data_IF_513880091711
#
_entry.id   IF_513880091711
#
_cell.length_a   1.000
_cell.length_b   1.000
_cell.length_c   1.000
_cell.angle_alpha   90.00
_cell.angle_beta   90.00
_cell.angle_gamma   90.00
#
_symmetry.space_group_name_H-M   'P 1'
#
loop_
_entity.id
_entity.type
_entity.pdbx_description
1 polymer ?
#
# COMPACT_ATOMS: atom_id res chain seq x y z
N UNK A 1 -2.05 -41.03 -36.65
CA UNK A 1 -2.73 -40.55 -37.78
C UNK A 1 -2.01 -39.11 -37.58
N UNK A 2 -0.71 -38.77 -38.33
CA UNK A 2 -0.29 -38.67 -39.23
C UNK A 2 0.15 -37.25 -39.49
N UNK A 3 1.57 -37.14 -39.77
CA UNK A 3 2.50 -37.08 -40.60
C UNK A 3 2.28 -36.22 -41.73
N UNK A 4 2.78 -35.11 -41.82
CA UNK A 4 3.92 -35.31 -42.84
C UNK A 4 4.42 -33.52 -43.17
N UNK A 5 5.87 -33.52 -42.56
CA UNK A 5 7.15 -33.92 -43.58
C UNK A 5 7.01 -32.79 -45.48
N UNK A 6 8.47 -32.56 -45.57
CA UNK A 6 8.93 -32.38 -46.15
C UNK A 6 9.51 -31.09 -47.37
N UNK A 7 9.78 -30.19 -47.22
CA UNK A 7 11.34 -30.27 -47.68
C UNK A 7 11.84 -29.59 -49.09
N UNK A 8 12.80 -29.07 -48.44
CA UNK A 8 13.88 -28.80 -50.17
C UNK A 8 13.24 -27.86 -51.32
N UNK A 9 14.91 -26.92 -51.04
CA UNK A 9 15.75 -26.77 -52.33
C UNK A 9 16.43 -25.58 -52.76
N UNK A 10 17.88 -26.30 -52.23
CA UNK A 10 18.88 -25.74 -52.57
C UNK A 10 19.68 -25.02 -54.30
N UNK A 11 20.06 -24.62 -54.37
CA UNK A 11 21.35 -24.45 -55.86
C UNK A 11 21.33 -23.05 -56.34
N UNK A 12 22.89 -22.70 -55.34
CA UNK A 12 24.47 -22.65 -56.07
C UNK A 12 23.91 -21.91 -57.36
N UNK A 13 25.03 -21.38 -57.84
CA UNK A 13 26.07 -20.90 -58.94
C UNK A 13 26.73 -20.06 -58.97
N UNK A 14 27.67 -19.83 -58.40
CA UNK A 14 29.35 -19.77 -59.15
C UNK A 14 29.21 -18.83 -60.55
N UNK A 15 29.51 -18.10 -60.93
CA UNK A 15 31.21 -17.56 -61.36
C UNK A 15 31.50 -16.29 -61.62
N UNK A 16 32.95 -16.43 -61.19
CA UNK A 16 33.88 -15.80 -61.85
C UNK A 16 34.49 -16.28 -63.04
N UNK A 17 35.69 -15.63 -64.01
CA UNK A 17 36.51 -14.29 -63.66
C UNK A 17 36.82 -13.53 -65.27
N UNK A 18 37.58 -12.73 -64.85
CA UNK A 18 38.88 -12.02 -66.22
C UNK A 18 39.25 -10.69 -66.03
N UNK A 19 40.47 -10.39 -65.80
CA UNK A 19 40.91 -9.27 -66.48
C UNK A 19 41.33 -9.57 -67.76
N UNK A 20 42.43 -8.87 -67.62
CA UNK A 20 43.51 -7.84 -67.72
C UNK A 20 43.85 -6.67 -68.26
N UNK A 21 44.60 -5.68 -68.14
CA UNK A 21 44.88 -4.23 -69.17
C UNK A 21 45.81 -3.62 -68.57
N UNK A 22 47.16 -4.16 -68.37
CA UNK A 22 48.01 -3.04 -67.98
C UNK A 22 47.84 -1.73 -69.11
N UNK A 23 48.81 -0.65 -68.77
CA UNK A 23 50.08 0.35 -69.34
C UNK A 23 49.31 1.75 -69.25
N UNK A 24 49.46 2.83 -69.01
CA UNK A 24 51.54 2.84 -69.17
C UNK A 24 50.84 4.64 -68.27
N UNK A 25 52.19 4.94 -68.21
CA UNK A 25 53.15 5.87 -67.95
C UNK A 25 52.76 7.66 -67.66
N UNK A 26 53.41 8.39 -66.90
CA UNK A 26 53.91 9.51 -66.76
C UNK A 26 53.74 10.64 -66.53
N UNK A 27 54.51 10.88 -64.93
CA UNK A 27 54.82 12.00 -64.53
C UNK A 27 54.53 13.66 -65.28
N UNK A 28 53.90 14.04 -64.07
CA UNK A 28 54.21 15.57 -63.61
C UNK A 28 54.17 15.65 -62.33
N UNK A 29 55.61 15.96 -61.54
CA UNK A 29 55.51 16.76 -60.37
C UNK A 29 55.02 18.33 -60.79
N UNK A 30 53.77 18.56 -59.71
CA UNK A 30 54.28 20.55 -59.10
C UNK A 30 53.52 20.04 -57.96
N UNK A 31 54.80 20.82 -57.50
CA UNK A 31 54.83 21.24 -56.32
C UNK A 31 53.44 22.48 -55.84
N UNK A 32 52.64 22.24 -55.01
CA UNK A 32 51.65 22.91 -54.06
C UNK A 32 51.76 22.87 -52.89
N UNK A 33 52.60 23.99 -52.71
CA UNK A 33 52.53 24.59 -51.12
C UNK A 33 51.47 24.97 -50.78
N UNK A 34 50.80 24.07 -49.96
CA UNK A 34 49.20 24.27 -49.11
C UNK A 34 49.58 23.87 -47.51
N UNK A 35 49.75 25.08 -46.84
CA UNK A 35 49.75 25.17 -45.43
C UNK A 35 48.30 24.83 -44.81
N UNK A 36 47.44 23.61 -44.94
CA UNK A 36 46.73 23.49 -44.12
C UNK A 36 46.65 22.79 -42.80
N UNK A 37 47.22 23.41 -41.68
CA UNK A 37 47.54 22.37 -40.49
C UNK A 37 46.13 21.52 -40.31
N UNK A 38 46.41 20.22 -40.43
CA UNK A 38 45.65 19.25 -39.69
C UNK A 38 45.05 19.51 -38.59
N UNK A 39 44.48 19.79 -37.69
CA UNK A 39 44.23 19.49 -36.29
C UNK A 39 44.74 17.94 -35.90
N UNK A 40 45.28 17.71 -35.02
CA UNK A 40 46.41 16.35 -35.33
C UNK A 40 44.90 15.18 -34.57
N UNK A 41 44.50 14.19 -35.80
CA UNK A 41 43.18 13.38 -35.49
C UNK A 41 43.42 12.80 -33.74
N UNK A 42 44.64 13.13 -33.20
CA UNK A 42 44.47 12.50 -31.27
C UNK A 42 43.83 13.89 -30.81
N UNK A 43 43.99 15.03 -31.00
CA UNK A 43 43.08 16.13 -30.36
C UNK A 43 41.48 16.08 -30.65
N UNK A 44 40.99 15.59 -31.49
CA UNK A 44 39.05 15.34 -31.84
C UNK A 44 39.19 14.04 -30.90
N UNK A 45 40.31 13.07 -30.79
CA UNK A 45 39.60 11.56 -30.53
C UNK A 45 39.45 11.92 -28.92
N UNK A 46 40.29 12.53 -28.32
CA UNK A 46 40.42 13.15 -27.09
C UNK A 46 38.88 14.12 -26.37
N UNK A 47 38.54 14.94 -27.40
CA UNK A 47 37.62 15.94 -26.86
C UNK A 47 36.35 15.01 -27.02
N UNK A 48 36.24 14.27 -28.07
CA UNK A 48 35.22 13.00 -28.21
C UNK A 48 35.02 12.30 -27.08
N UNK A 49 36.44 11.74 -26.44
CA UNK A 49 36.21 10.43 -25.35
C UNK A 49 35.83 11.55 -23.91
N UNK A 50 36.17 12.89 -23.57
CA UNK A 50 36.06 13.74 -22.59
C UNK A 50 34.70 13.88 -22.72
N UNK A 51 34.00 14.49 -23.71
CA UNK A 51 32.13 14.75 -23.89
C UNK A 51 31.62 13.45 -24.00
N UNK A 52 32.05 12.05 -24.06
CA UNK A 52 31.39 10.22 -23.95
C UNK A 52 31.54 10.38 -22.48
N UNK A 53 32.57 11.06 -21.68
CA UNK A 53 32.69 10.80 -20.30
C UNK A 53 31.77 11.72 -19.72
N UNK A 54 32.08 12.39 -19.97
CA UNK A 54 30.98 13.91 -19.31
C UNK A 54 29.53 13.05 -19.72
N UNK A 55 28.91 12.80 -20.95
CA UNK A 55 27.84 12.29 -21.35
C UNK A 55 27.67 11.06 -20.25
N UNK A 56 28.21 10.29 -19.97
CA UNK A 56 28.00 8.82 -19.02
C UNK A 56 27.68 9.20 -17.74
N UNK A 57 28.78 10.60 -17.01
CA UNK A 57 28.85 10.86 -15.76
C UNK A 57 27.53 11.69 -15.25
N UNK A 58 26.86 12.31 -16.63
CA UNK A 58 25.16 12.77 -16.53
C UNK A 58 24.41 11.82 -16.55
N UNK A 59 24.81 11.02 -17.24
CA UNK A 59 23.38 9.97 -17.24
C UNK A 59 23.34 9.27 -15.60
N UNK A 60 24.57 8.92 -15.41
CA UNK A 60 24.65 7.72 -14.16
C UNK A 60 23.93 9.02 -12.94
N UNK A 61 24.38 10.25 -12.68
CA UNK A 61 23.69 11.56 -11.80
C UNK A 61 22.39 10.89 -12.27
N UNK A 62 21.78 11.02 -13.08
CA UNK A 62 20.26 11.15 -13.80
C UNK A 62 19.54 9.66 -13.07
N UNK A 63 20.63 8.77 -13.39
CA UNK A 63 20.01 7.50 -12.57
C UNK A 63 19.75 7.60 -11.56
N UNK A 64 21.16 7.72 -10.75
CA UNK A 64 21.44 7.84 -9.62
C UNK A 64 19.81 8.56 -8.68
N UNK A 65 20.05 9.74 -9.31
CA UNK A 65 18.84 10.52 -8.97
C UNK A 65 17.44 10.21 -8.54
N UNK A 66 17.46 9.35 -10.22
CA UNK A 66 15.94 8.75 -10.05
C UNK A 66 15.80 7.76 -9.18
N UNK A 67 16.72 6.88 -8.45
CA UNK A 67 16.38 5.63 -8.05
C UNK A 67 16.45 6.20 -6.26
N UNK A 68 17.40 7.78 -6.00
CA UNK A 68 16.94 8.32 -4.54
C UNK A 68 15.56 8.66 -4.07
N UNK A 69 15.18 9.59 -5.80
CA UNK A 69 13.84 10.06 -5.59
C UNK A 69 12.68 8.77 -5.39
N UNK A 70 12.86 7.48 -6.15
CA UNK A 70 12.01 6.31 -5.78
C UNK A 70 11.81 5.65 -4.55
N UNK A 71 13.37 6.02 -4.08
CA UNK A 71 13.75 5.19 -2.47
C UNK A 71 12.84 5.89 -1.53
N UNK A 72 12.87 7.20 -1.68
CA UNK A 72 12.19 8.53 -1.37
C UNK A 72 10.65 8.06 -1.14
N UNK A 73 9.91 8.38 -2.24
CA UNK A 73 8.70 7.64 -2.77
C UNK A 73 8.29 6.55 -1.50
N UNK A 74 8.89 5.31 -1.89
CA UNK A 74 8.49 4.19 -1.16
C UNK A 74 9.24 4.18 0.34
N UNK A 75 9.92 5.16 0.99
CA UNK A 75 9.99 5.23 2.40
C UNK A 75 9.07 5.94 2.79
N UNK A 76 8.22 7.25 2.00
CA UNK A 76 7.15 7.92 2.54
C UNK A 76 5.85 7.15 2.35
N UNK A 77 5.48 5.72 1.59
CA UNK A 77 4.47 5.06 1.70
C UNK A 77 4.74 4.21 2.51
N UNK A 78 5.82 3.49 3.09
CA UNK A 78 5.89 2.76 3.80
C UNK A 78 5.30 3.80 5.64
N UNK A 79 6.31 4.68 5.50
CA UNK A 79 5.94 5.74 6.70
C UNK A 79 4.32 5.52 6.47
N UNK A 80 3.76 6.53 5.62
CA UNK A 80 2.63 6.93 5.62
C UNK A 80 1.19 5.69 5.88
N UNK A 81 1.73 4.04 5.64
CA UNK A 81 0.45 2.86 5.67
C UNK A 81 1.30 1.86 6.59
N UNK A 82 2.59 2.40 6.94
CA UNK A 82 2.65 1.42 8.23
C UNK A 82 3.16 1.49 9.35
N UNK A 83 2.89 3.47 9.69
CA UNK A 83 2.96 4.06 10.69
C UNK A 83 1.67 4.84 10.89
N UNK A 84 1.50 5.68 9.68
CA UNK A 84 0.15 6.60 10.07
C UNK A 84 -1.15 6.22 9.97
N UNK A 85 -1.42 5.32 9.07
CA UNK A 85 -2.61 4.38 8.69
C UNK A 85 -2.30 3.36 8.85
N UNK A 86 -3.27 2.52 8.98
CA UNK A 86 -3.79 0.97 8.65
C UNK A 86 -4.56 0.70 7.41
N UNK A 87 -4.55 -0.52 6.70
CA UNK A 87 -5.63 -1.29 5.85
C UNK A 87 -5.99 -2.32 6.16
N UNK A 88 -7.42 -2.39 6.81
CA UNK A 88 -7.60 -4.57 7.23
C UNK A 88 -8.70 -4.38 6.54
N UNK A 89 -9.35 -5.55 5.88
CA UNK A 89 -10.25 -6.27 5.96
C UNK A 89 -10.91 -6.44 6.94
N UNK A 90 -12.60 -6.02 6.93
CA UNK A 90 -13.36 -6.60 8.12
C UNK A 90 -13.10 -8.00 8.23
N UNK A 91 -12.90 -8.78 9.29
CA UNK A 91 -12.95 -10.43 9.46
C UNK A 91 -14.49 -11.29 9.21
N UNK A 92 -15.59 -10.51 9.49
CA UNK A 92 -16.59 -10.88 9.76
C UNK A 92 -18.07 -9.57 9.96
N UNK A 93 -18.77 -10.14 10.37
CA UNK A 93 -20.53 -9.18 10.09
C UNK A 93 -21.08 -8.55 11.32
N UNK A 94 -19.66 -8.35 12.55
CA UNK A 94 -19.77 -8.24 13.76
C UNK A 94 -20.57 -6.38 13.82
N UNK A 95 -20.18 -6.08 12.65
CA UNK A 95 -20.44 -4.56 12.19
C UNK A 95 -21.07 -3.71 11.48
N UNK A 96 -22.41 -5.12 10.82
CA UNK A 96 -23.60 -4.43 9.97
C UNK A 96 -24.74 -3.71 10.74
N UNK A 97 -25.51 -3.11 9.91
CA UNK A 97 -25.46 -3.09 8.45
C UNK A 97 -23.99 -2.15 7.82
N UNK A 98 -23.46 -1.91 8.51
CA UNK A 98 -22.43 -0.19 8.06
C UNK A 98 -21.33 -1.01 7.57
N UNK A 99 -20.37 -2.23 8.52
CA UNK A 99 -19.46 -2.52 7.92
C UNK A 99 -19.47 -3.73 7.72
N UNK A 100 -19.59 -4.83 6.51
CA UNK A 100 -19.66 -6.36 6.42
C UNK A 100 -18.28 -6.85 6.03
N UNK A 101 -18.70 -8.06 6.31
CA UNK A 101 -17.30 -8.98 6.11
C UNK A 101 -16.78 -9.09 4.62
N UNK A 102 -15.50 -8.85 4.75
CA UNK A 102 -14.54 -8.30 3.51
C UNK A 102 -14.42 -6.22 3.46
N UNK A 103 -15.04 -6.34 3.42
CA UNK A 103 -14.83 -4.62 3.51
C UNK A 103 -13.54 -3.99 4.03
N UNK A 104 -12.71 -3.11 3.42
CA UNK A 104 -11.69 -2.65 3.71
C UNK A 104 -11.53 -1.50 4.50
N UNK A 105 -11.09 -1.40 6.04
CA UNK A 105 -10.98 -0.40 6.46
C UNK A 105 -9.74 0.56 6.29
N UNK A 106 -9.75 1.69 6.40
CA UNK A 106 -9.08 2.90 6.68
C UNK A 106 -8.87 2.98 7.98
N UNK A 107 -7.86 3.03 8.70
CA UNK A 107 -7.92 3.23 10.27
C UNK A 107 -6.97 4.06 10.54
N UNK A 108 -6.66 5.37 11.47
CA UNK A 108 -5.82 6.52 11.46
C UNK A 108 -5.14 5.53 13.18
N UNK A 109 -3.49 5.42 12.83
CA UNK A 109 -2.86 5.14 14.30
C UNK A 109 -2.40 5.47 15.45
N UNK A 110 -2.36 6.95 14.71
CA UNK A 110 -1.97 7.72 15.73
C UNK A 110 -2.83 8.82 16.43
N UNK A 111 -4.01 8.14 16.66
CA UNK A 111 -5.19 8.86 17.62
C UNK A 111 -4.84 8.85 19.22
N UNK A 112 -4.85 9.46 19.36
CA UNK A 112 -5.25 10.01 20.92
C UNK A 112 -6.36 10.31 21.68
N UNK A 113 -7.00 10.49 21.13
CA UNK A 113 -8.47 11.09 21.56
C UNK A 113 -9.42 10.21 20.88
N UNK A 114 -9.72 9.23 21.25
CA UNK A 114 -11.29 8.63 21.47
C UNK A 114 -12.63 9.27 22.04
N UNK A 115 -13.46 9.53 21.25
CA UNK A 115 -15.02 9.38 21.56
C UNK A 115 -16.29 8.84 21.63
N UNK A 116 -16.65 9.10 22.19
CA UNK A 116 -18.36 7.81 22.27
C UNK A 116 -18.62 8.11 20.33
N UNK A 117 -18.85 6.99 20.15
CA UNK A 117 -19.52 6.92 18.60
C UNK A 117 -18.30 6.59 18.18
N UNK A 118 -17.03 6.64 17.87
CA UNK A 118 -16.25 6.20 16.96
C UNK A 118 -15.60 4.80 16.65
N UNK A 119 -15.45 4.28 15.67
CA UNK A 119 -15.33 3.09 15.62
C UNK A 119 -13.92 2.78 15.80
N UNK A 120 -13.57 1.25 16.49
CA UNK A 120 -12.17 1.36 16.46
C UNK A 120 -11.54 -0.10 16.39
N UNK A 121 -10.19 -0.12 15.93
CA UNK A 121 -9.90 -1.50 15.68
C UNK A 121 -8.57 -1.40 16.75
N UNK A 122 -9.44 -2.64 17.11
CA UNK A 122 -8.50 -3.23 19.11
C UNK A 122 -8.10 -5.02 18.96
N UNK A 123 -7.35 -4.91 19.96
CA UNK A 123 -6.19 -6.36 19.76
C UNK A 123 -6.51 -6.65 21.30
N UNK A 124 -7.23 -7.86 21.63
CA UNK A 124 -7.54 -8.31 22.76
C UNK A 124 -7.65 -9.94 22.87
N UNK A 125 -6.79 -10.23 23.69
CA UNK A 125 -6.42 -11.83 23.45
C UNK A 125 -5.69 -12.05 22.42
N UNK A 126 -4.63 -11.33 21.78
CA UNK A 126 -3.86 -11.90 20.64
C UNK A 126 -5.10 -11.73 19.33
N UNK A 127 -5.92 -11.49 19.30
CA UNK A 127 -7.21 -11.29 18.28
C UNK A 127 -7.36 -9.77 18.17
N UNK A 128 -7.72 -9.51 16.86
CA UNK A 128 -8.22 -8.06 16.38
C UNK A 128 -9.48 -8.44 16.31
N UNK A 129 -9.92 -7.59 16.48
CA UNK A 129 -11.81 -6.58 16.60
C UNK A 129 -11.87 -5.74 16.26
N UNK A 130 -12.88 -5.26 16.11
CA UNK A 130 -13.92 -3.76 15.29
C UNK A 130 -14.99 -3.60 16.37
N UNK A 131 -15.01 -2.62 16.67
CA UNK A 131 -16.50 -2.08 17.40
C UNK A 131 -16.71 -0.55 17.76
N UNK A 132 -17.96 -0.33 18.50
CA UNK A 132 -18.21 1.46 18.92
C UNK A 132 -18.06 1.58 19.83
N UNK A 133 -17.09 2.75 20.06
CA UNK A 133 -17.25 2.98 21.28
C UNK A 133 -18.52 3.80 22.21
N UNK A 134 -18.68 2.97 23.35
CA UNK A 134 -20.52 3.77 22.95
C UNK A 134 -20.14 4.30 25.10
N UNK A 135 -19.01 3.58 25.76
CA UNK A 135 -18.72 4.83 27.11
C UNK A 135 -17.05 4.37 26.99
N UNK A 136 -16.22 5.60 27.81
CA UNK A 136 -15.71 5.60 27.96
C UNK A 136 -14.91 6.02 29.71
N UNK A 137 -14.13 6.17 30.11
CA UNK A 137 -13.61 6.41 31.33
C UNK A 137 -13.70 7.45 32.18
N UNK A 138 -14.37 6.80 33.73
CA UNK A 138 -15.15 7.31 33.94
C UNK A 138 -17.05 7.57 34.09
N UNK A 139 -16.92 6.82 33.19
CA UNK A 139 -18.52 6.59 32.95
C UNK A 139 -19.14 4.95 33.41
N UNK A 140 -20.34 4.96 33.49
CA UNK A 140 -21.22 3.94 34.30
C UNK A 140 -22.06 3.11 32.86
N UNK A 141 -21.34 1.83 32.77
CA UNK A 141 -22.42 1.24 31.94
C UNK A 141 -23.21 0.11 32.44
N UNK A 142 -24.57 0.06 31.81
CA UNK A 142 -24.99 -0.95 32.33
C UNK A 142 -25.92 -1.59 30.98
N UNK A 143 -25.98 -2.68 30.83
CA UNK A 143 -26.83 -3.56 30.18
C UNK A 143 -28.14 -4.27 30.78
N UNK A 144 -29.19 -4.33 30.47
CA UNK A 144 -30.15 -4.42 31.48
C UNK A 144 -30.91 -5.71 31.04
N UNK A 145 -31.99 -6.46 31.49
CA UNK A 145 -32.26 -7.65 31.07
C UNK A 145 -33.54 -7.34 30.12
N UNK A 146 -33.57 -6.08 30.05
CA UNK A 146 -34.57 -5.97 28.57
C UNK A 146 -33.74 -5.57 27.50
N UNK A 147 -33.09 -5.59 27.61
CA UNK A 147 -31.95 -5.64 26.49
C UNK A 147 -31.70 -3.85 25.79
N UNK A 148 -31.25 -2.72 26.61
CA UNK A 148 -31.50 -1.80 26.62
C UNK A 148 -29.81 -1.38 27.10
N UNK A 149 -29.08 -0.41 26.47
CA UNK A 149 -28.02 -0.37 27.00
C UNK A 149 -28.37 1.01 27.77
N UNK A 150 -27.84 1.24 28.84
CA UNK A 150 -27.58 2.46 29.82
C UNK A 150 -26.35 2.90 30.33
N UNK A 151 -26.28 4.26 29.75
CA UNK A 151 -24.21 5.18 30.20
C UNK A 151 -25.18 6.13 31.42
N UNK A 152 -24.23 5.90 32.65
CA UNK A 152 -24.89 7.54 33.29
C UNK A 152 -25.86 7.42 33.90
N UNK A 153 -26.76 6.64 33.78
CA UNK A 153 -28.44 6.28 33.94
C UNK A 153 -29.16 6.73 33.35
N UNK A 154 -28.53 6.94 31.84
CA UNK A 154 -29.06 7.51 31.00
C UNK A 154 -29.46 6.10 29.99
N UNK A 155 -30.94 6.08 29.20
CA UNK A 155 -30.82 4.67 28.23
C UNK A 155 -30.27 5.67 27.34
N UNK A 156 -29.53 5.11 26.34
CA UNK A 156 -29.00 5.31 25.15
C UNK A 156 -30.06 5.16 24.24
N UNK A 157 -30.17 5.89 23.30
CA UNK A 157 -30.79 5.82 21.98
C UNK A 157 -29.88 5.98 20.40
N UNK A 158 -29.63 4.56 20.03
CA UNK A 158 -28.64 4.29 19.32
C UNK A 158 -29.35 4.40 17.58
N UNK A 159 -29.62 5.75 17.14
CA UNK A 159 -30.72 6.00 15.61
C UNK A 159 -29.92 4.53 14.67
N UNK A 160 -28.85 4.31 14.91
CA UNK A 160 -28.15 3.93 13.68
C UNK A 160 -27.83 2.30 13.76
N UNK A 161 -28.50 2.00 15.09
CA UNK A 161 -28.30 0.42 15.81
C UNK A 161 -29.81 -0.04 15.93
N UNK A 162 -29.89 -1.12 14.86
CA UNK A 162 -30.91 -1.48 14.68
C UNK A 162 -31.48 -3.11 15.67
N UNK A 163 -30.42 -3.42 16.31
CA UNK A 163 -30.44 -4.52 17.05
C UNK A 163 -30.45 -4.17 18.43
N UNK A 164 -31.62 -4.94 19.49
CA UNK A 164 -31.54 -4.22 20.94
C UNK A 164 -30.20 -4.90 21.62
N UNK A 165 -29.46 -4.73 22.61
CA UNK A 165 -28.55 -4.80 22.85
C UNK A 165 -28.73 -5.98 24.25
N UNK A 166 -27.93 -7.40 24.45
CA UNK A 166 -28.98 -8.24 25.02
C UNK A 166 -27.35 -8.71 26.18
N UNK A 167 -27.82 -8.80 27.29
CA UNK A 167 -26.87 -8.89 28.34
C UNK A 167 -26.21 -10.72 28.06
N UNK A 168 -25.10 -10.99 27.98
CA UNK A 168 -24.35 -12.09 27.70
C UNK A 168 -23.63 -12.94 29.16
N UNK A 169 -23.98 -14.05 29.33
CA UNK A 169 -23.85 -15.21 30.33
C UNK A 169 -22.43 -15.17 30.65
N UNK A 170 -21.76 -13.82 31.03
CA UNK A 170 -20.37 -14.04 31.38
C UNK A 170 -19.85 -13.46 32.68
N UNK A 171 -18.68 -13.29 32.64
CA UNK A 171 -17.95 -12.73 34.03
C UNK A 171 -18.24 -11.45 33.89
N UNK A 172 -18.70 -10.72 33.28
CA UNK A 172 -19.09 -8.89 33.05
C UNK A 172 -20.26 -8.62 34.17
N UNK A 173 -19.94 -7.51 34.76
CA UNK A 173 -20.83 -7.91 35.96
C UNK A 173 -21.62 -6.07 35.86
N UNK A 174 -22.75 -5.89 35.67
CA UNK A 174 -23.27 -4.49 35.75
C UNK A 174 -24.09 -4.26 36.83
N UNK A 175 -24.17 -3.01 36.90
CA UNK A 175 -23.54 -1.61 36.40
C UNK A 175 -21.88 -1.69 36.81
N UNK A 176 -21.02 -1.34 35.33
CA UNK A 176 -19.36 -1.09 35.40
C UNK A 176 -19.46 0.17 35.21
N UNK A 177 -18.54 0.64 36.15
CA UNK A 177 -18.01 1.77 36.04
C UNK A 177 -16.32 1.63 35.51
N UNK A 178 -16.12 2.49 34.29
CA UNK A 178 -14.98 2.49 33.32
C UNK A 178 -13.67 2.82 34.22
N UNK A 179 -12.36 2.21 34.10
CA UNK A 179 -11.19 3.63 34.60
C UNK A 179 -10.90 4.35 33.45
N UNK A 180 -9.94 5.13 33.55
CA UNK A 180 -9.88 6.32 32.69
C UNK A 180 -9.20 5.85 31.40
N UNK A 181 -8.47 4.78 31.58
CA UNK A 181 -7.70 4.21 30.40
C UNK A 181 -8.31 3.20 29.72
N UNK A 182 -10.17 2.97 30.20
CA UNK A 182 -10.85 2.06 29.76
C UNK A 182 -12.22 2.74 28.83
N UNK A 183 -12.39 1.84 27.78
CA UNK A 183 -13.69 2.21 26.98
C UNK A 183 -14.56 0.49 27.04
N UNK A 184 -15.96 1.51 26.97
CA UNK A 184 -16.92 -0.08 26.62
C UNK A 184 -16.81 0.37 24.92
N UNK A 185 -16.78 -0.93 24.49
CA UNK A 185 -16.55 -0.75 22.78
C UNK A 185 -17.57 -2.21 22.48
N UNK A 186 -18.63 -1.82 21.68
CA UNK A 186 -19.51 -2.66 21.26
C UNK A 186 -19.95 -2.97 19.56
N UNK A 187 -20.14 -4.22 19.00
CA UNK A 187 -20.24 -4.42 17.90
C UNK A 187 -21.60 -3.64 17.44
N UNK A 188 -21.75 -3.11 15.89
CA UNK A 188 -22.92 -2.88 15.79
C UNK A 188 -24.00 -4.28 15.67
N UNK A 189 -23.37 -5.09 15.31
CA UNK A 189 -24.34 -6.38 15.17
C UNK A 189 -24.44 -7.05 16.67
N UNK A 190 -25.25 -6.17 17.18
CA UNK A 190 -25.44 -6.55 18.70
C UNK A 190 -25.93 -7.89 19.41
N UNK A 191 -26.70 -8.91 18.29
CA UNK A 191 -27.01 -10.59 18.56
C UNK A 191 -25.85 -11.45 18.09
N UNK A 192 -25.25 -11.95 19.25
CA UNK A 192 -24.37 -13.10 19.07
C UNK A 192 -22.51 -12.33 18.40
N UNK A 193 -22.52 -10.82 18.64
CA UNK A 193 -20.82 -10.44 18.30
C UNK A 193 -20.07 -10.28 19.65
N UNK A 194 -18.92 -10.46 19.47
CA UNK A 194 -18.28 -10.86 20.90
C UNK A 194 -17.31 -9.38 20.78
N UNK A 195 -17.59 -8.52 21.77
CA UNK A 195 -17.15 -7.28 22.49
C UNK A 195 -17.38 -7.48 23.77
N UNK A 196 -16.94 -5.79 24.27
CA UNK A 196 -16.78 -5.80 25.87
C UNK A 196 -18.12 -6.33 27.04
N UNK A 197 -19.31 -6.71 26.07
CA UNK A 197 -20.10 -7.70 26.59
C UNK A 197 -19.47 -9.10 27.12
N UNK A 198 -18.68 -9.69 26.32
CA UNK A 198 -18.42 -10.91 26.53
C UNK A 198 -16.47 -11.04 27.34
N UNK A 199 -15.78 -9.63 27.06
CA UNK A 199 -14.57 -9.95 27.50
C UNK A 199 -14.41 -8.62 28.64
N UNK A 200 -15.38 -7.81 28.55
CA UNK A 200 -15.50 -7.20 29.33
C UNK A 200 -14.81 -5.55 28.80
N UNK A 201 -14.05 -4.12 29.99
CA UNK A 201 -13.61 -3.00 29.09
C UNK A 201 -12.68 -3.50 28.05
N UNK A 202 -12.12 -2.67 26.59
CA UNK A 202 -10.85 -2.22 26.44
C UNK A 202 -10.13 -1.18 26.94
N UNK A 203 -9.00 -1.40 27.00
CA UNK A 203 -7.62 -0.52 27.34
C UNK A 203 -7.19 0.40 26.00
N UNK A 204 -7.52 1.71 26.39
CA UNK A 204 -6.90 2.57 25.15
C UNK A 204 -5.55 1.83 24.81
N UNK A 205 -4.47 1.40 25.24
CA UNK A 205 -3.43 0.72 25.11
C UNK A 205 -3.79 -0.24 24.24
N UNK A 206 -4.98 -1.14 24.28
CA UNK A 206 -5.50 -2.29 22.89
C UNK A 206 -5.87 -1.73 21.87
N UNK A 207 -6.03 0.07 21.38
CA UNK A 207 -6.73 0.17 20.65
C UNK A 207 -5.21 0.34 19.50
N UNK A 208 -5.81 -0.04 17.98
CA UNK A 208 -4.59 -0.11 17.36
C UNK A 208 -5.04 1.25 16.25
N UNK A 209 -6.44 1.70 16.39
CA UNK A 209 -6.57 3.02 15.25
C UNK A 209 -8.07 3.12 15.47
N UNK A 210 -8.27 4.47 15.17
CA UNK A 210 -9.56 4.91 14.48
C UNK A 210 -10.05 4.54 13.32
N UNK A 211 -11.30 4.23 13.13
CA UNK A 211 -12.02 3.92 11.40
C UNK A 211 -12.02 5.28 10.38
N UNK A 212 -11.51 5.53 9.87
CA UNK A 212 -11.86 6.89 9.39
C UNK A 212 -12.66 6.54 7.83
N UNK A 213 -12.66 5.58 7.36
CA UNK A 213 -13.00 5.31 6.46
C UNK A 213 -13.51 3.65 5.54
N UNK A 214 -14.40 3.66 5.29
CA UNK A 214 -14.84 2.08 4.75
C UNK A 214 -14.96 1.88 3.25
N UNK A 215 -14.11 1.48 2.49
CA UNK A 215 -13.99 1.03 1.19
C UNK A 215 -15.50 -0.27 1.23
N UNK A 216 -16.65 -0.35 0.97
CA UNK A 216 -17.37 -1.33 0.79
C UNK A 216 -17.10 -2.25 -0.09
N UNK A 217 -16.79 -3.54 -0.06
CA UNK A 217 -16.82 -4.97 -1.19
C UNK A 217 -18.65 -4.62 -2.30
N UNK A 218 -18.19 -4.16 -3.44
CA UNK A 218 -18.75 -4.58 -4.35
C UNK A 218 -18.98 -6.32 -5.01
N UNK A 219 -20.19 -6.56 -4.49
CA UNK A 219 -20.67 -8.07 -4.38
C UNK A 219 -21.31 -7.76 -6.10
N UNK A 220 -20.83 -8.29 -7.35
CA UNK A 220 -21.09 -8.21 -8.42
C UNK A 220 -22.00 -9.60 -8.68
#
# INVERSE_FOLDING_TARGET
MEEKTLEQGAREAEAKPSGPGAEDINMQMQAGSGNGAGKPAASEAEEAAKKARKKRKRQIREIKSFFLRLAAMIIMLYVLFGVVFGIKAMPNDDMKPRISAGDLMLYYRLENRYVANDVVVFEKDGKTYVGRIVAQGGDTVEVTDSASLVVNNSTMIESDIYYSTPKYDTDVTYPLTLADDEAFVLCDYRTGAKDSRTFGPVKKSEFKGKVITVVRRSSI
#
